data_IF_915564094672
#
_entry.id   IF_915564094672
#
_cell.length_a   1.000
_cell.length_b   1.000
_cell.length_c   1.000
_cell.angle_alpha   90.00
_cell.angle_beta   90.00
_cell.angle_gamma   90.00
#
_symmetry.space_group_name_H-M   'P 1'
#
loop_
_entity.id
_entity.type
_entity.pdbx_description
1 polymer ?
#
# COMPACT_ATOMS: atom_id res chain seq x y z
N UNK A 1 0.63 -13.07 -4.26
CA UNK A 1 1.83 -12.47 -4.58
C UNK A 1 1.97 -11.69 -3.56
N UNK A 2 1.20 -12.10 -2.10
CA UNK A 2 1.44 -12.00 -0.26
C UNK A 2 2.29 -12.79 0.04
N UNK A 3 1.25 -13.96 -0.03
CA UNK A 3 1.23 -15.32 0.77
C UNK A 3 2.54 -15.53 0.45
N UNK A 4 3.02 -15.66 -0.90
CA UNK A 4 4.23 -16.45 -1.69
C UNK A 4 5.70 -15.41 -0.75
N UNK A 5 5.24 -14.20 -0.54
CA UNK A 5 6.40 -13.69 -0.10
C UNK A 5 6.40 -13.78 1.12
N UNK A 6 5.52 -13.82 2.10
CA UNK A 6 5.40 -14.33 3.13
C UNK A 6 6.19 -15.28 3.60
N UNK A 7 5.85 -16.47 2.63
CA UNK A 7 6.01 -18.05 2.86
C UNK A 7 7.93 -18.03 1.87
N UNK A 8 8.45 -17.54 1.84
CA UNK A 8 10.03 -17.10 1.33
C UNK A 8 11.07 -16.29 1.69
N UNK A 9 9.95 -15.32 3.23
CA UNK A 9 10.33 -14.41 3.36
C UNK A 9 11.05 -15.41 4.91
N UNK A 10 12.81 -15.00 4.89
CA UNK A 10 13.22 -14.82 6.57
C UNK A 10 13.12 -13.98 7.46
N UNK A 11 12.33 -13.34 7.45
CA UNK A 11 11.86 -11.83 8.74
C UNK A 11 10.75 -11.91 8.51
N UNK A 12 9.75 -11.50 9.57
CA UNK A 12 8.65 -10.85 9.34
C UNK A 12 8.04 -9.81 8.29
N UNK A 13 7.48 -9.78 7.68
CA UNK A 13 6.56 -8.94 7.09
C UNK A 13 5.83 -7.99 7.27
N UNK A 14 5.57 -6.95 7.32
CA UNK A 14 4.37 -5.98 7.28
C UNK A 14 4.23 -5.62 5.78
N UNK A 15 2.80 -5.53 5.44
CA UNK A 15 2.14 -4.96 4.29
C UNK A 15 1.42 -4.03 4.31
N UNK A 16 1.82 -2.74 3.54
CA UNK A 16 1.23 -1.38 3.75
C UNK A 16 0.93 -1.48 2.10
N UNK A 17 -0.76 -0.66 2.50
CA UNK A 17 -1.29 -0.73 1.18
C UNK A 17 -2.07 0.34 1.09
N UNK A 18 -2.03 1.19 0.19
CA UNK A 18 -2.04 2.76 -0.40
C UNK A 18 -3.98 2.65 -0.73
N UNK A 19 -4.28 2.94 0.54
CA UNK A 19 -6.06 3.57 1.06
C UNK A 19 -6.55 4.14 -0.31
N UNK A 20 -6.17 5.41 -0.90
CA UNK A 20 -6.89 5.97 -2.14
C UNK A 20 -7.17 5.27 -3.57
N UNK A 21 -6.50 3.90 -3.34
CA UNK A 21 -6.92 3.52 -4.59
C UNK A 21 -7.89 2.00 -4.02
N UNK A 22 -8.18 1.85 -3.08
CA UNK A 22 -8.89 0.66 -2.67
C UNK A 22 -10.52 0.68 -2.86
N UNK A 23 -11.10 -0.32 -3.52
CA UNK A 23 -12.49 -0.82 -3.13
C UNK A 23 -12.69 -1.18 -1.95
N UNK A 24 -14.40 -0.85 -1.91
CA UNK A 24 -14.45 -0.49 -0.33
C UNK A 24 -14.76 -2.27 0.49
N UNK A 25 -14.98 -2.85 -0.84
CA UNK A 25 -14.53 -4.54 -0.19
C UNK A 25 -13.42 -4.58 0.33
N UNK A 26 -12.62 -4.42 -0.54
CA UNK A 26 -11.02 -4.74 0.01
C UNK A 26 -10.90 -3.85 1.32
N UNK A 27 -10.78 -2.58 1.42
CA UNK A 27 -10.53 -1.79 2.37
C UNK A 27 -11.14 -2.55 3.72
N UNK A 28 -12.80 -3.20 3.50
CA UNK A 28 -13.59 -3.51 4.98
C UNK A 28 -12.51 -5.17 5.02
N UNK A 29 -12.01 -6.04 3.89
CA UNK A 29 -10.84 -6.91 4.57
C UNK A 29 -9.84 -6.64 5.32
N UNK A 30 -9.36 -5.90 4.84
CA UNK A 30 -8.22 -5.21 5.75
C UNK A 30 -7.98 -4.92 6.96
N UNK A 31 -9.11 -3.97 7.39
CA UNK A 31 -9.92 -3.69 8.81
C UNK A 31 -9.80 -4.39 9.27
N UNK A 32 -11.31 -5.46 8.68
CA UNK A 32 -11.69 -6.46 9.34
C UNK A 32 -10.38 -7.78 10.19
N UNK A 33 -8.76 -7.47 9.35
CA UNK A 33 -8.23 -8.63 9.68
C UNK A 33 -8.35 -9.65 8.92
N UNK A 34 -9.39 -9.99 8.42
CA UNK A 34 -9.60 -10.95 7.41
C UNK A 34 -8.42 -11.40 6.78
N UNK A 35 -7.71 -10.47 5.73
CA UNK A 35 -6.62 -10.33 4.80
C UNK A 35 -5.24 -10.35 5.63
N UNK A 36 -5.07 -10.11 7.01
CA UNK A 36 -4.20 -10.36 7.62
C UNK A 36 -3.72 -12.00 8.06
N UNK A 37 -4.66 -12.48 8.32
CA UNK A 37 -5.18 -14.08 8.83
C UNK A 37 -4.85 -14.99 7.54
N UNK A 38 -5.52 -14.24 6.22
CA UNK A 38 -5.74 -15.24 5.21
C UNK A 38 -4.44 -15.18 4.71
N UNK A 39 -3.35 -14.11 5.04
CA UNK A 39 -1.84 -13.75 4.18
C UNK A 39 -1.27 -14.31 5.69
N UNK A 40 -1.37 -14.82 6.74
CA UNK A 40 -0.23 -14.64 7.92
C UNK A 40 0.70 -14.08 8.28
N UNK A 41 0.45 -12.44 7.89
CA UNK A 41 1.21 -11.32 7.93
C UNK A 41 0.41 -10.27 8.57
N UNK A 42 1.37 -9.22 9.14
CA UNK A 42 0.49 -7.51 9.47
C UNK A 42 0.10 -6.65 7.84
N UNK A 43 -1.39 -6.33 8.41
CA UNK A 43 -1.54 -5.35 6.95
C UNK A 43 -2.10 -4.68 7.29
N UNK A 44 -1.72 -3.32 6.80
CA UNK A 44 -2.08 -2.17 7.37
C UNK A 44 -2.55 -0.87 6.00
N UNK A 45 -3.10 -0.17 5.87
CA UNK A 45 -3.47 0.73 5.14
C UNK A 45 -2.82 2.19 5.17
N UNK A 46 -2.52 2.96 4.56
CA UNK A 46 -1.45 4.02 4.45
C UNK A 46 -2.42 4.87 3.64
N UNK A 47 -2.97 6.12 3.91
CA UNK A 47 -3.85 7.26 2.86
C UNK A 47 -2.89 8.46 3.41
N UNK A 48 -3.28 9.73 2.36
CA UNK A 48 -2.54 11.13 2.25
C UNK A 48 -4.03 11.35 1.35
N UNK A 49 -3.91 12.82 1.11
CA UNK A 49 -4.51 13.45 0.26
C UNK A 49 -3.54 14.11 -0.40
N UNK A 50 -3.75 13.98 -1.58
CA UNK A 50 -3.00 15.23 -2.38
C UNK A 50 -3.22 16.60 -2.06
N UNK A 51 -2.35 17.41 -1.97
CA UNK A 51 -2.00 18.62 -1.44
C UNK A 51 -2.60 19.78 -2.49
N UNK A 52 -3.34 20.65 -1.99
CA UNK A 52 -3.93 21.80 -2.88
C UNK A 52 -3.03 22.70 -3.83
N UNK A 53 -1.77 22.84 -3.18
CA UNK A 53 -0.88 23.49 -3.72
C UNK A 53 0.14 22.81 -4.65
N UNK A 54 0.02 21.51 -4.85
CA UNK A 54 0.64 20.49 -5.79
C UNK A 54 -0.27 20.25 -6.76
N UNK A 55 0.25 20.63 -8.10
CA UNK A 55 -0.83 19.62 -9.90
C UNK A 55 -1.07 18.53 -9.46
N UNK A 56 -2.41 17.91 -9.22
CA UNK A 56 -2.86 17.25 -9.46
C UNK A 56 -2.75 16.19 -10.90
N UNK A 57 -2.56 15.00 -11.35
CA UNK A 57 -2.61 14.41 -12.28
C UNK A 57 -4.48 13.73 -12.25
N UNK A 58 -4.64 13.69 -13.70
CA UNK A 58 -5.88 12.95 -13.76
C UNK A 58 -6.21 11.50 -13.98
N UNK A 59 -4.99 11.07 -14.60
CA UNK A 59 -4.61 9.78 -14.99
C UNK A 59 -4.46 8.46 -13.47
N UNK A 60 -4.93 7.80 -13.12
CA UNK A 60 -4.87 7.29 -12.82
C UNK A 60 -3.17 6.56 -12.09
N UNK A 61 -2.46 5.82 -13.03
CA UNK A 61 -1.63 5.78 -12.99
C UNK A 61 -0.35 6.57 -12.85
N UNK A 62 -0.15 7.66 -13.27
CA UNK A 62 0.16 8.81 -12.70
C UNK A 62 -0.07 8.96 -11.42
N UNK A 63 -1.51 9.39 -10.93
CA UNK A 63 -1.41 9.59 -9.39
C UNK A 63 -1.08 8.79 -8.54
N UNK A 64 -1.13 7.62 -8.74
CA UNK A 64 -0.42 6.02 -8.10
C UNK A 64 1.29 6.44 -8.54
N UNK A 65 2.02 6.90 -9.32
CA UNK A 65 3.18 7.01 -9.75
C UNK A 65 3.85 8.67 -8.40
N UNK A 66 2.80 9.25 -8.65
CA UNK A 66 2.97 10.11 -7.63
C UNK A 66 3.12 9.97 -6.58
N UNK A 67 2.19 8.98 -5.72
CA UNK A 67 2.44 8.60 -4.29
C UNK A 67 3.44 8.17 -4.40
N UNK A 68 4.12 7.41 -5.15
CA UNK A 68 5.30 5.82 -4.68
C UNK A 68 6.63 6.92 -5.01
N UNK A 69 6.58 8.35 -4.93
CA UNK A 69 7.75 9.19 -5.12
C UNK A 69 7.31 10.24 -4.26
N UNK A 70 6.50 10.76 -4.46
CA UNK A 70 6.37 12.26 -3.82
C UNK A 70 5.92 12.22 -2.47
N UNK A 71 5.57 11.12 -1.90
CA UNK A 71 4.99 11.07 -0.53
C UNK A 71 5.38 9.95 0.63
N UNK A 72 6.77 9.85 -0.02
CA UNK A 72 7.00 8.48 0.67
C UNK A 72 7.44 8.59 2.41
N UNK A 73 7.32 10.11 2.64
CA UNK A 73 8.11 10.63 3.66
C UNK A 73 6.88 10.54 4.77
N UNK A 74 6.08 11.19 4.09
CA UNK A 74 4.38 11.58 4.74
C UNK A 74 3.50 10.30 4.86
N UNK A 75 3.45 9.27 4.32
CA UNK A 75 2.67 8.17 3.68
C UNK A 75 3.22 6.91 4.93
N UNK A 76 4.33 6.80 5.62
CA UNK A 76 4.70 5.85 6.75
C UNK A 76 5.47 6.79 7.71
N UNK A 77 5.11 6.11 9.02
CA UNK A 77 6.14 6.29 10.19
C UNK A 77 6.94 6.29 9.84
N UNK A 78 7.53 7.31 10.96
CA UNK A 78 9.21 7.91 10.76
C UNK A 78 10.16 7.18 11.52
N UNK A 79 9.49 5.80 12.15
CA UNK A 79 10.23 4.39 12.90
C UNK A 79 10.55 3.91 11.39
N UNK A 80 9.89 3.51 10.30
CA UNK A 80 10.19 2.84 9.50
C UNK A 80 11.43 2.98 8.55
N UNK A 81 12.20 2.09 8.51
CA UNK A 81 13.85 2.02 7.63
C UNK A 81 14.28 1.99 6.51
N UNK A 82 12.97 1.33 6.44
CA UNK A 82 12.79 0.45 4.50
C UNK A 82 11.83 -0.07 4.14
N UNK A 83 11.53 0.74 3.10
CA UNK A 83 10.11 0.14 2.42
C UNK A 83 10.78 -0.37 0.94
N UNK A 84 10.11 -1.45 0.83
CA UNK A 84 9.83 -2.20 -0.86
C UNK A 84 9.17 -1.87 -1.56
N UNK A 85 8.54 -1.29 -2.95
CA UNK A 85 7.24 -1.39 -3.45
C UNK A 85 7.44 -2.20 -4.38
N UNK A 86 6.59 -2.92 -4.60
CA UNK A 86 5.83 -3.69 -5.32
C UNK A 86 4.99 -3.76 -6.31
N UNK A 87 4.70 -3.66 -7.42
CA UNK A 87 3.71 -3.84 -8.77
C UNK A 87 3.20 -4.96 -8.82
N UNK A 88 1.59 -4.85 -8.68
CA UNK A 88 0.48 -5.90 -9.12
C UNK A 88 0.35 -5.33 -10.48
N UNK A 89 0.89 -6.64 -11.20
CA UNK A 89 0.36 -6.47 -12.62
C UNK A 89 -1.28 -6.49 -13.00
N UNK A 90 -1.45 -4.96 -13.10
CA UNK A 90 -3.34 -4.52 -13.61
C UNK A 90 -3.34 -5.47 -14.48
N UNK A 91 -4.14 -6.73 -14.72
CA UNK A 91 -4.49 -7.21 -15.75
C UNK A 91 -5.22 -6.46 -16.42
N UNK A 92 -5.07 -5.48 -17.58
CA UNK A 92 -6.12 -4.77 -18.08
C UNK A 92 -7.75 -5.27 -18.52
#
# INVERSE_FOLDING_TARGET
>A
MMKTAVERASRPLKFWILGNFLSPAFRHAVNSGALATAVGAQVAIVQYDWPSHLREQTEKQRLIWGYKILFLDVLFPQSLRKIIFVEELIAS
#
